data_IF_474523598146
#
_entry.id   IF_474523598146
#
_cell.length_a   1.000
_cell.length_b   1.000
_cell.length_c   1.000
_cell.angle_alpha   90.00
_cell.angle_beta   90.00
_cell.angle_gamma   90.00
#
_symmetry.space_group_name_H-M   'P 1'
#
loop_
_entity.id
_entity.type
_entity.pdbx_description
1 polymer ?
#
# COMPACT_ATOMS: atom_id res chain seq x y z
N UNK A 1 -28.71 18.19 3.37
CA UNK A 1 -27.72 17.93 3.60
C UNK A 1 -27.94 16.77 5.36
N UNK A 2 -27.19 15.62 4.69
CA UNK A 2 -27.40 15.09 6.45
C UNK A 2 -26.34 15.75 7.14
N UNK A 3 -27.15 16.09 8.42
CA UNK A 3 -26.71 16.73 9.06
C UNK A 3 -26.11 16.34 10.77
N UNK A 4 -25.11 15.28 9.88
CA UNK A 4 -24.41 14.00 11.47
C UNK A 4 -23.42 13.30 10.53
N UNK A 5 -22.67 14.09 9.40
CA UNK A 5 -21.67 13.23 9.14
C UNK A 5 -20.35 14.34 9.54
N UNK A 6 -19.49 12.71 10.34
CA UNK A 6 -18.12 12.81 10.82
C UNK A 6 -17.20 13.74 9.66
N UNK A 7 -16.97 14.98 10.18
CA UNK A 7 -15.85 15.41 8.92
C UNK A 7 -14.61 14.37 9.03
N UNK A 8 -13.74 14.18 7.32
CA UNK A 8 -12.89 13.31 7.26
C UNK A 8 -11.55 13.19 8.22
N UNK A 9 -11.40 14.20 8.53
CA UNK A 9 -10.08 14.05 9.43
C UNK A 9 -10.51 14.15 10.85
N UNK A 10 -11.76 13.86 11.56
CA UNK A 10 -12.03 13.69 12.70
C UNK A 10 -12.42 12.52 12.95
N UNK A 11 -11.95 11.21 12.04
CA UNK A 11 -11.98 10.01 12.86
C UNK A 11 -10.72 9.57 13.34
N UNK A 12 -10.61 8.37 14.17
CA UNK A 12 -9.69 8.07 14.36
C UNK A 12 -8.71 7.41 13.73
N UNK A 13 -7.22 7.67 13.88
CA UNK A 13 -6.41 6.39 13.26
C UNK A 13 -7.19 4.99 13.06
N UNK A 14 -6.07 4.35 12.28
CA UNK A 14 -6.58 3.03 12.89
C UNK A 14 -4.77 2.34 13.60
N UNK A 15 -5.53 1.49 14.08
CA UNK A 15 -5.05 0.98 15.47
C UNK A 15 -3.51 0.45 15.46
N UNK A 16 -3.07 0.53 13.79
CA UNK A 16 -1.51 -0.01 13.79
C UNK A 16 -0.44 1.60 13.27
N UNK A 17 -1.71 2.43 13.80
CA UNK A 17 -0.67 3.72 13.89
C UNK A 17 0.36 3.40 15.18
N UNK A 18 0.47 2.90 16.09
CA UNK A 18 1.88 2.76 17.20
C UNK A 18 2.61 2.12 16.94
N UNK A 19 2.94 1.46 15.46
CA UNK A 19 4.03 1.08 14.91
C UNK A 19 4.96 2.00 13.82
N UNK A 20 4.28 3.79 13.69
CA UNK A 20 4.69 5.04 13.01
C UNK A 20 4.84 4.62 11.93
N UNK A 21 5.43 5.58 11.01
CA UNK A 21 6.04 5.60 9.70
C UNK A 21 6.76 4.65 9.48
N UNK A 22 7.01 3.67 8.38
CA UNK A 22 7.81 3.54 7.42
C UNK A 22 8.74 4.29 6.67
N UNK A 23 9.99 4.16 6.91
CA UNK A 23 10.93 4.82 6.02
C UNK A 23 10.33 4.70 4.64
N UNK A 24 10.46 3.38 3.86
CA UNK A 24 9.68 3.43 2.83
C UNK A 24 8.60 2.17 2.86
N UNK A 25 7.57 2.16 2.47
CA UNK A 25 6.38 0.75 2.14
C UNK A 25 7.24 -0.37 1.77
N UNK A 26 6.99 -1.41 2.39
CA UNK A 26 7.75 -2.52 2.17
C UNK A 26 7.05 -3.08 1.37
N UNK A 27 8.16 -4.15 0.60
CA UNK A 27 7.80 -4.59 -1.06
C UNK A 27 8.36 -6.37 -0.65
N UNK A 28 8.78 -6.59 0.48
CA UNK A 28 9.24 -7.51 0.72
C UNK A 28 8.52 -8.62 2.15
N UNK A 29 8.61 -9.37 2.73
CA UNK A 29 8.50 -9.82 3.96
C UNK A 29 9.62 -9.60 4.92
N UNK A 30 11.62 -9.30 4.48
CA UNK A 30 12.13 -9.08 5.12
C UNK A 30 12.27 -8.22 5.00
N UNK A 31 11.46 -6.74 4.44
CA UNK A 31 11.26 -5.31 5.06
C UNK A 31 9.93 -5.08 6.39
N UNK A 32 9.12 -6.05 6.27
CA UNK A 32 8.20 -5.88 6.84
C UNK A 32 8.62 -6.37 8.20
N UNK A 33 9.38 -7.72 8.31
CA UNK A 33 10.27 -7.95 9.59
C UNK A 33 11.00 -6.93 10.44
N UNK A 34 11.82 -6.22 9.47
CA UNK A 34 12.33 -5.25 9.97
C UNK A 34 11.18 -3.78 10.58
N UNK A 35 10.37 -3.85 9.95
CA UNK A 35 9.12 -2.97 10.63
C UNK A 35 8.36 -3.14 11.81
N UNK A 36 8.66 -4.35 12.04
CA UNK A 36 7.93 -5.75 13.05
C UNK A 36 6.73 -5.81 12.43
N UNK A 37 6.14 -6.11 11.36
CA UNK A 37 4.70 -6.27 10.71
C UNK A 37 5.06 -7.85 10.79
N UNK A 38 3.64 -8.11 11.28
CA UNK A 38 3.46 -9.43 10.90
C UNK A 38 2.42 -9.68 9.37
N UNK A 39 1.95 -9.16 9.00
CA UNK A 39 0.66 -8.37 7.99
C UNK A 39 1.02 -6.78 7.56
N UNK A 40 0.22 -6.96 6.12
CA UNK A 40 0.06 -5.88 5.95
C UNK A 40 -1.46 -5.39 6.29
N UNK A 41 -2.05 -4.22 6.71
CA UNK A 41 -3.34 -3.93 6.33
C UNK A 41 -3.98 -4.03 5.22
N UNK A 42 -3.34 -3.18 4.55
CA UNK A 42 -3.73 -3.16 2.85
C UNK A 42 -2.43 -3.42 1.72
N UNK A 43 -2.27 -4.37 0.90
CA UNK A 43 -1.58 -4.26 -0.25
C UNK A 43 -2.02 -3.68 -1.52
N UNK A 44 -1.04 -2.96 -2.08
CA UNK A 44 -1.21 -1.86 -3.06
C UNK A 44 -0.08 -2.82 -4.00
N UNK A 45 -1.23 -3.32 -5.49
CA UNK A 45 -0.43 -3.73 -6.46
C UNK A 45 -0.50 -2.79 -7.67
N UNK A 46 0.58 -2.92 -8.36
CA UNK A 46 0.70 -2.01 -9.45
C UNK A 46 1.43 -2.23 -10.49
N UNK A 47 1.18 -1.92 -11.84
CA UNK A 47 1.51 -2.56 -13.22
C UNK A 47 3.15 -1.60 -13.63
N UNK A 48 3.49 -0.84 -12.17
CA UNK A 48 4.46 0.42 -12.86
C UNK A 48 5.44 0.30 -11.25
N UNK A 49 6.52 0.76 -11.75
CA UNK A 49 7.91 0.98 -10.78
C UNK A 49 7.35 0.96 -9.43
N UNK A 50 7.65 0.75 -8.04
CA UNK A 50 7.64 1.35 -7.24
C UNK A 50 8.69 2.52 -6.79
N UNK A 51 8.30 3.93 -7.08
CA UNK A 51 8.98 4.67 -6.69
C UNK A 51 8.19 5.78 -5.37
N UNK A 52 9.10 5.62 -4.43
CA UNK A 52 8.33 6.75 -3.18
C UNK A 52 8.58 7.87 -3.22
N UNK A 53 7.45 8.41 -4.30
CA UNK A 53 7.76 9.60 -4.66
C UNK A 53 6.59 10.28 -4.94
N UNK A 54 5.52 11.67 -4.83
CA UNK A 54 4.50 11.99 -4.33
C UNK A 54 3.75 11.98 -6.41
N UNK A 55 4.79 11.86 -6.88
CA UNK A 55 4.64 11.90 -8.74
C UNK A 55 4.14 10.45 -8.78
N UNK A 56 4.02 9.36 -8.16
CA UNK A 56 3.48 8.31 -8.28
C UNK A 56 2.15 8.08 -7.57
N UNK A 57 1.15 7.87 -8.00
CA UNK A 57 0.06 7.60 -7.27
C UNK A 57 -0.42 6.87 -6.50
N UNK A 58 0.32 5.66 -6.83
CA UNK A 58 0.25 4.32 -5.57
C UNK A 58 0.92 4.53 -4.86
N UNK A 59 2.19 5.48 -4.60
CA UNK A 59 2.96 6.38 -3.55
C UNK A 59 1.89 7.02 -2.70
N UNK A 60 1.64 8.11 -3.71
CA UNK A 60 0.39 8.86 -2.77
C UNK A 60 -0.62 8.16 -2.12
N UNK A 61 -0.86 7.61 -2.20
CA UNK A 61 -2.07 6.37 -1.86
C UNK A 61 -1.65 6.08 -0.72
N UNK A 62 -0.61 4.89 -0.55
CA UNK A 62 -0.05 4.16 0.07
C UNK A 62 0.28 5.06 1.56
N UNK A 63 1.14 6.30 1.31
CA UNK A 63 1.19 7.02 2.38
C UNK A 63 0.45 7.59 3.00
N UNK A 64 -0.92 7.80 2.15
CA UNK A 64 -1.79 8.76 3.04
C UNK A 64 -2.55 7.75 3.63
N UNK A 65 -2.51 6.30 3.38
CA UNK A 65 -3.29 5.35 4.16
C UNK A 65 -2.18 4.80 5.45
N UNK A 66 -1.31 4.84 5.18
CA UNK A 66 -0.50 5.23 6.30
C UNK A 66 -0.60 6.05 7.25
N UNK A 67 -0.28 7.34 6.92
CA UNK A 67 -0.94 8.69 8.01
C UNK A 67 -2.21 8.37 8.53
N UNK A 68 -2.79 7.34 8.25
CA UNK A 68 -4.50 7.23 8.71
C UNK A 68 -4.12 5.75 9.75
N UNK A 69 -3.08 5.52 9.69
CA UNK A 69 -2.85 4.78 10.63
C UNK A 69 -2.16 2.95 10.42
N UNK A 70 -2.57 2.82 9.01
CA UNK A 70 -2.50 1.42 8.12
C UNK A 70 -1.16 0.99 8.12
N UNK A 71 -0.83 -0.30 8.17
CA UNK A 71 0.53 -0.75 7.52
C UNK A 71 0.21 -1.21 6.03
N UNK A 72 0.93 -0.96 4.94
CA UNK A 72 0.68 -0.73 3.93
C UNK A 72 1.95 -0.87 3.18
N UNK A 73 1.69 -2.19 2.00
CA UNK A 73 2.68 -3.01 1.54
C UNK A 73 2.73 -2.65 -0.49
N UNK A 74 3.46 -2.97 -0.65
CA UNK A 74 3.63 -2.69 -2.04
C UNK A 74 3.83 -3.85 -3.57
N UNK A 75 3.14 -4.37 -3.57
CA UNK A 75 4.13 -5.86 -4.80
C UNK A 75 3.53 -4.68 -6.25
N UNK A 76 5.51 -4.55 -6.89
CA UNK A 76 5.02 -3.57 -8.04
C UNK A 76 6.00 -4.54 -8.76
N UNK A 77 5.09 -4.27 -10.64
CA UNK A 77 5.40 -5.25 -11.32
C UNK A 77 5.25 -6.98 -11.06
N UNK A 78 4.53 -7.31 -10.54
CA UNK A 78 4.80 -8.83 -10.28
C UNK A 78 4.29 -9.22 -11.36
N UNK A 79 5.46 -10.70 -11.91
CA UNK A 79 5.24 -11.46 -12.54
C UNK A 79 3.42 -12.31 -12.81
N UNK A 80 3.03 -11.24 -13.84
CA UNK A 80 1.50 -11.91 -14.04
C UNK A 80 1.60 -13.68 -14.01
N UNK A 81 2.76 -13.74 -14.74
CA UNK A 81 2.23 -15.63 -14.86
C UNK A 81 2.32 -16.48 -13.80
N UNK A 82 2.86 -15.84 -12.56
CA UNK A 82 3.09 -16.48 -11.41
C UNK A 82 1.96 -16.21 -10.41
N UNK A 83 1.58 -16.90 -9.90
CA UNK A 83 0.32 -16.34 -8.92
C UNK A 83 1.35 -15.86 -7.65
N UNK A 84 2.22 -16.76 -7.54
CA UNK A 84 3.28 -16.56 -5.72
C UNK A 84 3.75 -15.24 -6.17
N UNK A 85 3.87 -14.22 -6.86
CA UNK A 85 3.99 -13.08 -6.99
C UNK A 85 3.55 -11.71 -6.39
N UNK A 86 2.13 -11.86 -6.26
CA UNK A 86 1.14 -11.39 -5.68
C UNK A 86 0.84 -11.87 -4.42
N UNK A 87 1.54 -13.31 -4.03
CA UNK A 87 1.53 -13.47 -2.45
C UNK A 87 2.89 -13.27 -1.52
N UNK A 88 3.84 -12.52 -2.64
CA UNK A 88 5.26 -12.13 -1.73
C UNK A 88 4.66 -11.09 -0.31
N UNK A 89 3.52 -10.38 -0.29
CA UNK A 89 2.97 -10.04 0.77
C UNK A 89 2.38 -10.57 2.11
N UNK A 90 1.89 -11.82 1.02
CA UNK A 90 0.96 -12.66 1.68
C UNK A 90 -0.11 -12.01 2.03
N UNK A 91 -1.35 -12.46 2.72
CA UNK A 91 -3.03 -11.90 2.64
C UNK A 91 -2.77 -11.14 3.40
N UNK A 92 -3.17 -9.44 3.13
CA UNK A 92 -4.08 -8.30 3.55
C UNK A 92 -4.74 -8.70 4.74
N UNK A 93 -5.14 -8.16 5.84
CA UNK A 93 -6.01 -7.92 6.81
C UNK A 93 -7.31 -7.58 6.08
N UNK A 94 -7.30 -6.31 5.49
CA UNK A 94 -8.59 -5.65 4.90
C UNK A 94 -8.72 -5.82 3.14
N UNK A 95 -7.84 -5.73 2.35
CA UNK A 95 -8.05 -5.59 1.02
C UNK A 95 -6.42 -5.59 0.47
N UNK A 96 -6.64 -6.07 -0.82
CA UNK A 96 -5.78 -5.84 -2.03
C UNK A 96 -6.46 -4.36 -3.14
N UNK A 97 -5.30 -3.23 -3.35
CA UNK A 97 -5.69 -2.56 -3.86
C UNK A 97 -5.12 -2.67 -5.28
N UNK A 98 -5.58 -2.15 -6.23
CA UNK A 98 -4.88 -2.38 -7.77
C UNK A 98 -4.46 -1.07 -8.84
N UNK A 99 -3.78 -0.81 -9.31
CA UNK A 99 -3.25 0.80 -9.82
C UNK A 99 -2.01 0.09 -10.67
N UNK A 100 -2.89 0.99 -12.33
CA UNK A 100 -2.18 0.44 -13.61
C UNK A 100 -0.72 1.27 -13.17
N UNK A 101 -0.41 2.54 -12.64
CA UNK A 101 0.60 2.93 -12.58
C UNK A 101 0.86 4.38 -13.07
N UNK A 102 1.88 4.69 -13.48
CA UNK A 102 2.02 6.46 -14.21
C UNK A 102 2.49 5.49 -15.46
N UNK A 103 3.16 4.42 -15.96
CA UNK A 103 3.84 4.39 -16.87
C UNK A 103 2.66 3.78 -17.90
N UNK A 104 2.28 4.31 -19.38
CA UNK A 104 1.51 4.15 -20.20
C UNK A 104 1.77 2.17 -20.33
N UNK A 105 0.85 1.63 -20.69
CA UNK A 105 0.56 0.33 -21.20
C UNK A 105 1.32 0.33 -22.47
N UNK A 106 1.78 1.56 -23.62
CA UNK A 106 2.56 1.19 -24.85
C UNK A 106 3.86 1.00 -24.85
N UNK A 107 4.08 1.40 -23.60
CA UNK A 107 5.78 1.58 -23.23
C UNK A 107 6.12 -0.15 -22.54
N UNK A 108 5.34 -0.48 -22.00
CA UNK A 108 5.19 -1.58 -20.63
C UNK A 108 5.15 -2.79 -21.52
N UNK A 109 6.45 -3.56 -22.18
CA UNK A 109 6.72 -5.33 -22.83
C UNK A 109 6.84 -6.15 -22.36
#
# INVERSE_FOLDING_TARGET
MPANATPLYDYNKYWAECFGTAPVLPMSRAEMDRLGWDSCDIIIVTGDAYVDHPSFGMAIIGRLLEAQGFRVGIIAQPDWRSVDAFQALGRPNLYFGVAAGNMDSMINR
#
